data_IF_388471799557
#
_entry.id   IF_388471799557
#
_cell.length_a   1.000
_cell.length_b   1.000
_cell.length_c   1.000
_cell.angle_alpha   90.00
_cell.angle_beta   90.00
_cell.angle_gamma   90.00
#
_symmetry.space_group_name_H-M   'P 1'
#
loop_
_entity.id
_entity.type
_entity.pdbx_description
1 polymer ?
#
# COMPACT_ATOMS: atom_id res chain seq x y z
N UNK A 1 -19.12 3.40 20.59
CA UNK A 1 -19.58 2.03 20.28
C UNK A 1 -19.73 2.13 19.09
N UNK A 2 -18.46 1.72 18.31
CA UNK A 2 -18.40 1.11 16.93
C UNK A 2 -19.48 0.39 16.73
N UNK A 3 -20.61 0.52 15.50
CA UNK A 3 -21.58 0.00 15.18
C UNK A 3 -20.75 -1.59 14.56
N UNK A 4 -21.61 -2.66 13.97
CA UNK A 4 -20.87 -3.76 13.50
C UNK A 4 -20.42 -3.46 11.99
N UNK A 5 -21.41 -2.36 11.09
CA UNK A 5 -20.70 -2.09 9.56
C UNK A 5 -19.38 -1.56 10.04
N UNK A 6 -19.31 -0.48 11.06
CA UNK A 6 -17.65 0.50 11.34
C UNK A 6 -16.33 -0.72 11.85
N UNK A 7 -17.08 -1.67 12.55
CA UNK A 7 -15.89 -2.62 12.88
C UNK A 7 -15.31 -3.30 11.56
N UNK A 8 -16.45 -3.61 10.57
CA UNK A 8 -16.08 -4.57 9.36
C UNK A 8 -15.07 -3.80 8.50
N UNK A 9 -15.80 -2.17 8.49
CA UNK A 9 -14.97 -1.28 8.03
C UNK A 9 -13.21 -0.86 8.49
N UNK A 10 -13.29 -0.83 9.52
CA UNK A 10 -11.99 -0.86 10.56
C UNK A 10 -10.91 -2.25 9.87
N UNK A 11 -11.75 -3.57 10.51
CA UNK A 11 -10.71 -4.69 9.95
C UNK A 11 -10.11 -4.65 8.34
N UNK A 12 -11.43 -4.30 7.58
CA UNK A 12 -10.97 -4.42 6.14
C UNK A 12 -9.68 -2.94 6.14
N UNK A 13 -9.63 -1.95 6.58
CA UNK A 13 -8.37 -0.78 6.57
C UNK A 13 -7.79 -1.80 7.17
N UNK A 14 -7.54 -2.27 8.19
CA UNK A 14 -6.43 -2.79 8.87
C UNK A 14 -5.61 -3.79 8.32
N UNK A 15 -6.61 -4.78 7.69
CA UNK A 15 -5.62 -5.68 6.68
C UNK A 15 -5.20 -5.36 5.46
N UNK A 16 -5.52 -4.11 5.04
CA UNK A 16 -5.11 -3.69 4.21
C UNK A 16 -3.85 -2.60 4.46
N UNK A 17 -3.42 -2.56 5.01
CA UNK A 17 -1.98 -1.64 6.22
C UNK A 17 -1.33 -2.42 6.04
N UNK A 18 -1.63 -4.06 6.66
CA UNK A 18 -0.96 -5.26 7.15
C UNK A 18 -0.53 -5.64 5.10
N UNK A 19 -0.90 -5.85 5.04
CA UNK A 19 -0.67 -6.25 3.19
C UNK A 19 0.14 -5.43 2.87
N UNK A 20 0.24 -3.59 3.09
CA UNK A 20 1.43 -3.09 2.38
C UNK A 20 2.17 -3.28 3.27
N UNK A 21 2.79 -3.48 4.69
CA UNK A 21 4.00 -3.64 5.48
C UNK A 21 4.69 -4.84 5.07
N UNK A 22 4.11 -6.16 4.86
CA UNK A 22 4.45 -6.69 4.39
C UNK A 22 5.23 -6.98 3.08
N UNK A 23 4.31 -7.02 1.96
CA UNK A 23 4.69 -6.57 0.96
C UNK A 23 6.24 -5.80 0.64
N UNK A 24 5.79 -4.51 0.77
CA UNK A 24 7.29 -3.10 1.30
C UNK A 24 8.67 -3.97 1.86
N UNK A 25 8.24 -5.14 2.89
CA UNK A 25 9.35 -5.30 3.77
C UNK A 25 10.17 -6.52 2.74
N UNK A 26 8.92 -7.77 2.21
CA UNK A 26 9.62 -8.67 1.09
C UNK A 26 10.10 -8.17 -0.05
N UNK A 27 9.59 -6.86 -0.54
CA UNK A 27 10.39 -6.31 -1.75
C UNK A 27 11.45 -5.51 -1.28
N UNK A 28 11.81 -4.75 -0.33
CA UNK A 28 13.55 -4.74 0.48
C UNK A 28 14.28 -5.65 0.97
N UNK A 29 13.69 -6.87 1.55
CA UNK A 29 14.20 -7.74 1.46
C UNK A 29 15.27 -8.64 0.62
N UNK A 30 14.54 -8.53 -0.81
CA UNK A 30 15.06 -9.03 -2.05
C UNK A 30 15.38 -8.27 -2.76
N UNK A 31 15.42 -6.81 -2.89
CA UNK A 31 15.77 -6.14 -3.82
C UNK A 31 16.39 -4.96 -3.05
N UNK A 32 17.97 -4.40 -3.58
CA UNK A 32 19.09 -3.34 -3.41
C UNK A 32 18.47 -2.23 -3.99
N UNK A 33 17.93 -2.41 -4.94
CA UNK A 33 17.47 -1.44 -5.77
C UNK A 33 16.13 -1.42 -6.19
N UNK A 34 15.29 -0.84 -5.89
CA UNK A 34 13.51 -0.50 -6.26
C UNK A 34 13.21 0.73 -7.14
N UNK A 35 13.32 0.28 -8.85
CA UNK A 35 13.07 1.47 -9.65
C UNK A 35 11.40 0.78 -9.52
N UNK A 36 10.60 2.00 -9.59
CA UNK A 36 8.82 2.20 -10.17
C UNK A 36 8.36 3.13 -10.84
N UNK A 37 7.77 2.98 -12.12
CA UNK A 37 7.47 3.00 -13.10
C UNK A 37 6.53 4.65 -12.66
N UNK A 38 6.55 5.49 -13.19
CA UNK A 38 5.64 6.69 -13.23
C UNK A 38 4.75 6.64 -13.65
N UNK A 39 3.62 5.81 -12.80
CA UNK A 39 2.04 5.57 -13.77
C UNK A 39 1.25 6.21 -13.03
N UNK A 40 0.03 6.96 -13.71
CA UNK A 40 -1.06 7.43 -13.34
C UNK A 40 -1.87 6.74 -12.45
N UNK A 41 -1.27 6.26 -11.25
CA UNK A 41 -2.81 5.62 -10.42
C UNK A 41 -4.03 5.99 -10.44
N UNK A 42 -4.10 7.29 -10.03
CA UNK A 42 -5.06 8.39 -10.15
C UNK A 42 -5.97 7.43 -11.35
N UNK A 43 -5.90 7.85 -12.94
CA UNK A 43 -6.05 7.52 -13.71
C UNK A 43 -6.64 5.84 -13.89
N UNK A 44 -6.06 5.13 -13.67
CA UNK A 44 -6.50 4.08 -13.40
C UNK A 44 -7.25 3.60 -12.07
N UNK A 45 -6.94 4.18 -11.03
CA UNK A 45 -8.48 3.91 -9.98
C UNK A 45 -9.61 4.16 -10.82
N UNK A 46 -9.53 4.79 -11.89
CA UNK A 46 -11.36 5.41 -12.05
C UNK A 46 -11.99 4.15 -13.73
N UNK A 47 -10.90 3.56 -14.01
CA UNK A 47 -10.87 2.33 -14.92
C UNK A 47 -11.74 1.21 -13.96
N UNK A 48 -12.24 0.45 -15.49
CA UNK A 48 -12.68 -1.16 -14.92
C UNK A 48 -11.42 -1.84 -14.01
N UNK A 49 -10.06 -1.35 -13.94
CA UNK A 49 -9.21 -2.43 -13.12
C UNK A 49 -9.20 -1.45 -11.96
N UNK A 50 -9.85 -0.68 -11.50
CA UNK A 50 -10.32 0.14 -10.56
C UNK A 50 -9.91 -0.82 -8.95
N UNK A 51 -11.23 -1.78 -8.96
CA UNK A 51 -10.88 -2.72 -7.67
C UNK A 51 -9.73 -3.57 -7.87
N UNK A 52 -9.05 -3.74 -8.58
CA UNK A 52 -8.15 -4.48 -8.43
C UNK A 52 -6.45 -3.61 -8.01
N UNK A 53 -6.68 -2.45 -8.47
CA UNK A 53 -5.87 -1.30 -8.11
C UNK A 53 -5.69 -0.50 -6.92
N UNK A 54 -7.32 -0.85 -6.41
CA UNK A 54 -7.60 -0.45 -5.36
C UNK A 54 -7.43 -1.35 -3.84
N UNK A 55 -7.46 -2.27 -4.59
CA UNK A 55 -7.11 -3.92 -3.66
C UNK A 55 -5.53 -4.13 -3.45
N UNK A 56 -4.72 -3.75 -4.47
CA UNK A 56 -3.31 -3.85 -4.46
C UNK A 56 -2.99 -2.54 -3.58
N UNK A 57 -3.50 -1.31 -3.75
CA UNK A 57 -3.18 -0.55 -2.77
C UNK A 57 -1.90 0.19 -3.61
N UNK A 58 -1.63 0.47 -4.88
CA UNK A 58 -0.13 0.95 -5.54
C UNK A 58 0.24 2.60 -5.12
N UNK A 59 -0.74 3.14 -4.76
CA UNK A 59 -0.33 4.70 -4.14
C UNK A 59 0.44 5.05 -2.99
N UNK A 60 0.09 3.70 -1.87
CA UNK A 60 1.15 4.18 -0.48
C UNK A 60 1.99 3.12 -0.58
N UNK A 61 2.41 2.18 -1.61
CA UNK A 61 3.86 1.67 -1.84
C UNK A 61 4.97 2.67 -1.66
N UNK A 62 5.01 3.82 -2.42
CA UNK A 62 6.11 4.59 -1.93
C UNK A 62 6.55 5.27 -1.06
N UNK A 63 5.10 5.57 -0.21
CA UNK A 63 5.36 6.47 1.11
C UNK A 63 5.92 5.33 2.50
N UNK A 64 5.65 3.75 2.20
CA UNK A 64 6.70 2.95 2.88
C UNK A 64 7.82 2.30 3.00
N UNK A 65 8.13 2.96 1.55
CA UNK A 65 9.78 2.75 1.16
C UNK A 65 10.53 4.05 1.68
N UNK A 66 9.59 4.98 1.63
CA UNK A 66 10.28 6.51 2.24
C UNK A 66 10.28 6.23 3.76
N UNK A 67 9.23 6.21 4.00
CA UNK A 67 9.48 6.19 5.41
C UNK A 67 10.48 5.38 5.89
N UNK A 68 10.57 4.45 5.59
CA UNK A 68 11.44 2.79 5.74
C UNK A 68 13.03 3.41 5.84
N UNK A 69 13.33 3.93 4.73
CA UNK A 69 15.04 4.76 4.21
C UNK A 69 15.34 5.90 5.22
N UNK A 70 13.92 6.58 5.73
CA UNK A 70 14.89 7.61 6.40
C UNK A 70 14.29 7.27 8.02
N UNK A 71 13.79 6.04 8.23
CA UNK A 71 14.31 5.33 9.56
C UNK A 71 15.90 4.22 9.55
N UNK A 72 16.57 4.40 8.38
CA UNK A 72 17.61 3.84 8.53
C UNK A 72 18.71 4.85 7.70
N UNK A 73 18.35 5.96 7.62
CA UNK A 73 19.55 7.41 7.62
C UNK A 73 19.57 7.84 8.86
N UNK A 74 19.27 7.03 10.08
CA UNK A 74 19.79 7.91 11.38
C UNK A 74 20.16 6.65 12.33
#
# INVERSE_FOLDING_TARGET
MLTKRGNAHQAVADKRKDFHFKTSNELLSKAEIIAHENLNIKGLAKTRLSKSINDAIWGSIPVYFDCQSRKCWR
#
